data_IF_487608149527
#
_entry.id   IF_487608149527
#
_cell.length_a   1.000
_cell.length_b   1.000
_cell.length_c   1.000
_cell.angle_alpha   90.00
_cell.angle_beta   90.00
_cell.angle_gamma   90.00
#
_symmetry.space_group_name_H-M   'P 1'
#
loop_
_entity.id
_entity.type
_entity.pdbx_description
1 polymer ?
#
# COMPACT_ATOMS: atom_id res chain seq x y z
N UNK A 1 -12.22 -1.53 -1.41
CA UNK A 1 -11.06 -0.90 -0.91
C UNK A 1 -10.88 0.28 -1.08
N UNK A 2 -11.43 0.70 -1.56
CA UNK A 2 -10.93 2.46 -1.95
C UNK A 2 -10.94 3.15 -0.79
N UNK A 3 -11.75 2.98 0.46
CA UNK A 3 -11.43 3.92 1.58
C UNK A 3 -10.15 3.45 2.07
N UNK A 4 -9.70 2.33 2.58
CA UNK A 4 -8.81 2.09 2.89
C UNK A 4 -7.68 2.24 2.10
N UNK A 5 -7.45 3.01 0.85
CA UNK A 5 -6.67 3.29 -0.34
C UNK A 5 -6.57 4.60 0.32
N UNK A 6 -7.46 5.47 0.37
CA UNK A 6 -6.97 6.63 0.46
C UNK A 6 -7.27 7.42 2.07
N UNK A 7 -8.27 6.43 2.72
CA UNK A 7 -7.78 7.30 4.43
C UNK A 7 -6.55 7.12 5.03
N UNK A 8 -6.60 5.28 4.41
CA UNK A 8 -5.22 5.05 5.37
C UNK A 8 -3.82 5.02 4.91
N UNK A 9 -3.77 4.43 3.13
CA UNK A 9 -2.86 4.35 2.44
C UNK A 9 -2.21 6.05 2.08
N UNK A 10 -3.04 6.68 1.61
CA UNK A 10 -3.20 8.21 1.54
C UNK A 10 -2.52 9.00 2.33
N UNK A 11 -3.66 8.99 4.01
CA UNK A 11 -3.07 9.67 4.88
C UNK A 11 -1.69 8.92 5.82
N UNK A 12 -1.68 7.84 5.87
CA UNK A 12 -0.48 6.93 6.38
C UNK A 12 0.86 7.61 5.96
N UNK A 13 0.98 7.69 4.32
CA UNK A 13 1.85 8.41 2.87
C UNK A 13 2.28 9.62 3.22
N UNK A 14 1.35 10.53 3.34
CA UNK A 14 1.42 12.04 3.99
C UNK A 14 2.09 12.00 4.96
N UNK A 15 1.65 11.19 6.37
CA UNK A 15 2.66 11.19 7.19
C UNK A 15 4.15 11.05 7.22
N UNK A 16 4.43 9.96 5.96
CA UNK A 16 5.82 9.73 5.72
C UNK A 16 6.62 10.35 5.29
N UNK A 17 6.04 11.57 4.76
CA UNK A 17 6.36 12.96 3.81
C UNK A 17 6.69 13.86 5.39
N UNK A 18 5.85 13.73 6.39
CA UNK A 18 6.13 14.91 7.44
C UNK A 18 6.84 14.60 8.58
N UNK A 19 7.50 12.85 8.33
CA UNK A 19 8.30 12.67 9.44
C UNK A 19 9.48 12.87 8.67
N UNK A 20 9.68 12.96 7.17
CA UNK A 20 10.64 13.55 6.46
C UNK A 20 10.63 15.27 6.65
N UNK A 21 10.19 15.76 6.52
CA UNK A 21 10.46 17.19 5.80
C UNK A 21 9.57 18.34 6.65
N UNK A 22 8.91 17.46 7.82
CA UNK A 22 8.38 18.92 8.68
C UNK A 22 9.55 19.22 9.50
N UNK A 23 9.40 20.44 10.46
CA UNK A 23 10.12 21.19 11.26
C UNK A 23 9.43 21.13 12.83
N UNK A 24 8.63 20.73 12.51
CA UNK A 24 7.49 20.69 14.10
C UNK A 24 7.70 19.38 14.80
N UNK A 25 8.48 19.55 15.98
CA UNK A 25 8.77 18.56 16.85
C UNK A 25 7.98 17.28 16.74
N UNK A 26 6.45 18.43 17.66
CA UNK A 26 5.10 17.37 17.81
C UNK A 26 4.56 16.76 16.65
N UNK A 27 4.62 17.42 15.49
CA UNK A 27 3.84 16.63 14.15
C UNK A 27 4.73 15.82 14.00
N UNK A 28 6.32 15.61 14.24
CA UNK A 28 6.77 14.22 13.54
C UNK A 28 6.96 13.14 14.45
N UNK A 29 6.55 13.42 16.16
CA UNK A 29 6.42 12.71 16.97
C UNK A 29 5.08 12.16 16.85
N UNK A 30 3.94 12.56 16.11
CA UNK A 30 2.55 11.98 16.01
C UNK A 30 2.69 11.19 14.31
N UNK A 31 3.16 11.78 13.63
CA UNK A 31 3.74 10.88 12.28
C UNK A 31 4.30 10.09 12.23
N UNK A 32 5.52 9.76 12.87
CA UNK A 32 6.50 8.55 13.81
C UNK A 32 5.43 7.32 14.04
N UNK A 33 4.49 7.45 14.96
CA UNK A 33 3.39 6.94 15.51
C UNK A 33 2.43 6.45 15.26
N UNK A 34 2.00 7.55 13.86
CA UNK A 34 0.51 7.24 13.19
C UNK A 34 0.84 6.37 12.00
N UNK A 35 2.02 6.82 11.19
CA UNK A 35 2.32 5.87 10.02
C UNK A 35 2.55 4.61 9.61
N UNK A 36 3.58 4.06 10.96
CA UNK A 36 3.31 2.07 10.69
C UNK A 36 1.99 1.74 11.12
N UNK A 37 1.20 2.56 12.12
CA UNK A 37 0.05 1.97 12.99
C UNK A 37 -0.72 2.03 10.76
N UNK A 38 -1.29 3.03 10.78
CA UNK A 38 -1.93 2.73 9.11
C UNK A 38 -1.70 2.56 8.03
N UNK A 39 -0.48 2.02 8.10
CA UNK A 39 0.33 1.62 6.82
C UNK A 39 0.30 -0.22 6.61
N UNK A 40 0.32 -0.20 7.92
CA UNK A 40 0.21 -1.88 8.57
C UNK A 40 -1.35 -2.47 8.71
N UNK A 41 -2.12 -1.04 8.81
CA UNK A 41 -3.75 -1.41 8.66
C UNK A 41 -3.83 -1.48 7.49
N UNK A 42 -3.06 -0.81 6.73
CA UNK A 42 -3.36 -0.81 5.25
C UNK A 42 -3.52 -2.33 4.64
N UNK A 43 -1.99 -2.57 4.77
CA UNK A 43 -1.83 -3.92 4.62
C UNK A 43 -2.50 -5.13 5.07
N UNK A 44 -3.20 -4.96 6.15
CA UNK A 44 -3.51 -6.04 6.39
C UNK A 44 -5.42 -6.00 6.03
N UNK A 45 -5.64 -5.25 5.67
CA UNK A 45 -7.30 -4.84 4.98
C UNK A 45 -6.93 -4.68 3.49
N UNK A 46 -5.89 -4.78 3.16
CA UNK A 46 -5.70 -5.28 1.55
C UNK A 46 -5.30 -6.73 1.40
N UNK A 47 -4.46 -7.45 2.36
CA UNK A 47 -4.67 -8.64 2.15
C UNK A 47 -5.75 -9.40 2.37
N UNK A 48 -6.81 -9.47 2.85
CA UNK A 48 -7.77 -9.69 3.32
C UNK A 48 -8.89 -9.05 2.21
N UNK A 49 -9.15 -8.22 1.62
CA UNK A 49 -9.35 -7.55 0.35
C UNK A 49 -9.20 -8.42 -1.06
N UNK A 50 -7.63 -8.95 -0.95
CA UNK A 50 -7.40 -9.87 -1.71
C UNK A 50 -8.09 -11.17 -2.06
N UNK A 51 -8.27 -11.72 -0.89
CA UNK A 51 -8.77 -13.22 -0.51
C UNK A 51 -10.38 -13.06 -1.15
N UNK A 52 -10.90 -11.88 -0.92
CA UNK A 52 -12.61 -11.97 -1.67
C UNK A 52 -12.42 -11.43 -3.07
N UNK A 53 -11.39 -10.87 -3.32
CA UNK A 53 -11.61 -10.28 -5.24
C UNK A 53 -10.78 -11.67 -6.15
N UNK A 54 -10.23 -12.61 -5.38
CA UNK A 54 -9.61 -13.66 -5.57
C UNK A 54 -10.84 -15.05 -5.89
N UNK A 55 -11.60 -14.90 -4.59
CA UNK A 55 -12.85 -15.69 -4.89
C UNK A 55 -13.69 -15.51 -5.58
N UNK A 56 -13.64 -13.90 -6.03
CA UNK A 56 -14.93 -13.57 -7.08
C UNK A 56 -14.62 -13.78 -8.18
N UNK A 57 -13.46 -13.92 -8.63
CA UNK A 57 -12.72 -14.09 -10.07
C UNK A 57 -13.00 -15.55 -10.05
N UNK A 58 -13.13 -16.47 -9.14
CA UNK A 58 -12.90 -18.29 -9.05
C UNK A 58 -14.23 -18.54 -9.34
N UNK A 59 -14.85 -17.74 -8.43
CA UNK A 59 -16.92 -17.95 -8.62
C UNK A 59 -17.55 -17.67 -10.04
N UNK A 60 -16.89 -16.84 -10.76
CA UNK A 60 -16.99 -16.18 -12.38
C UNK A 60 -16.26 -16.77 -13.56
N UNK A 61 -15.95 -17.82 -13.11
CA UNK A 61 -14.94 -18.66 -13.88
C UNK A 61 -14.09 -18.00 -14.98
N UNK A 62 -13.42 -16.83 -14.27
CA UNK A 62 -12.80 -16.31 -14.66
C UNK A 62 -10.77 -16.63 -14.32
N UNK A 63 -9.83 -16.03 -14.62
CA UNK A 63 -8.51 -16.26 -14.72
C UNK A 63 -8.03 -15.42 -14.13
N UNK A 64 -7.05 -15.72 -13.07
CA UNK A 64 -6.76 -14.86 -11.95
C UNK A 64 -5.51 -14.39 -12.71
N UNK A 65 -4.65 -14.95 -13.16
CA UNK A 65 -3.21 -14.26 -13.54
C UNK A 65 -3.09 -13.59 -15.21
N UNK A 66 -4.76 -13.49 -15.65
CA UNK A 66 -4.77 -12.43 -16.78
C UNK A 66 -5.82 -11.46 -16.54
N UNK A 67 -5.90 -11.26 -15.38
CA UNK A 67 -7.13 -9.97 -14.50
C UNK A 67 -6.19 -9.18 -14.39
N UNK A 68 -5.73 -7.65 -15.16
CA UNK A 68 -4.55 -6.46 -14.54
C UNK A 68 -4.58 -6.32 -13.25
N UNK A 69 -6.37 -6.51 -12.90
CA UNK A 69 -6.53 -5.87 -11.37
C UNK A 69 -6.00 -6.67 -10.35
N UNK A 70 -6.03 -7.93 -10.59
CA UNK A 70 -5.53 -9.10 -9.87
C UNK A 70 -4.14 -9.20 -9.90
N UNK A 71 -3.21 -9.17 -10.99
CA UNK A 71 -1.86 -9.14 -11.23
C UNK A 71 -0.82 -7.93 -10.48
N UNK A 72 -1.97 -6.76 -10.47
CA UNK A 72 -1.24 -5.24 -10.00
C UNK A 72 -1.59 -5.52 -8.42
N UNK A 73 -2.33 -6.39 -8.26
CA UNK A 73 -2.85 -6.42 -6.27
C UNK A 73 -1.62 -7.65 -5.81
N UNK A 74 -1.38 -8.52 -6.42
CA UNK A 74 -0.45 -9.77 -6.15
C UNK A 74 1.15 -8.92 -6.23
N UNK A 75 1.22 -8.15 -7.20
CA UNK A 75 2.60 -7.42 -6.91
C UNK A 75 2.73 -6.28 -5.95
N UNK A 76 1.26 -5.32 -5.77
CA UNK A 76 1.21 -4.18 -4.84
C UNK A 76 1.75 -5.37 -3.38
N UNK A 77 1.18 -6.28 -3.35
CA UNK A 77 1.20 -6.95 -1.95
C UNK A 77 1.95 -7.48 -1.35
N UNK A 78 3.07 -7.85 -2.61
CA UNK A 78 4.45 -8.74 -2.58
C UNK A 78 5.20 -7.35 -2.17
N UNK A 79 5.25 -6.41 -2.77
CA UNK A 79 5.47 -4.83 -2.64
C UNK A 79 5.76 -4.31 -1.07
N UNK A 80 4.33 -4.47 -0.87
CA UNK A 80 4.24 -3.73 0.63
C UNK A 80 5.07 -4.76 1.34
N UNK A 81 4.97 -6.49 1.19
CA UNK A 81 5.38 -7.04 1.95
C UNK A 81 7.15 -6.60 2.47
N UNK A 82 7.71 -6.63 1.36
CA UNK A 82 9.23 -5.73 1.30
C UNK A 82 8.78 -4.13 2.41
N UNK A 83 8.10 -3.27 1.86
CA UNK A 83 8.04 -2.62 2.35
C UNK A 83 8.01 -1.86 3.86
N UNK A 84 7.59 -2.97 4.01
CA UNK A 84 7.06 -3.30 6.14
C UNK A 84 8.40 -3.83 6.36
N UNK A 85 8.87 -4.57 5.97
CA UNK A 85 10.13 -5.19 6.45
C UNK A 85 11.61 -4.57 7.08
N UNK A 86 11.61 -3.59 5.43
CA UNK A 86 12.57 -2.58 5.41
C UNK A 86 12.97 -1.66 6.59
N UNK A 87 12.24 -0.72 7.38
CA UNK A 87 12.42 0.30 8.42
C UNK A 87 13.28 -1.09 9.28
N UNK A 88 13.42 -1.97 9.64
CA UNK A 88 13.94 -3.16 10.51
C UNK A 88 15.12 -2.84 9.93
N UNK A 89 15.76 -2.72 9.27
CA UNK A 89 17.44 -2.35 8.34
C UNK A 89 17.88 -1.28 8.47
N UNK A 90 16.83 0.00 8.70
CA UNK A 90 17.80 1.18 8.81
C UNK A 90 18.90 1.03 10.02
N UNK A 91 18.63 0.16 10.71
CA UNK A 91 19.87 0.26 11.70
C UNK A 91 21.32 0.14 11.09
N UNK A 92 22.76 0.56 10.86
CA UNK A 92 23.25 0.43 10.07
C UNK A 92 23.42 0.97 8.64
N UNK A 93 22.24 1.23 8.27
CA UNK A 93 22.50 1.73 6.92
C UNK A 93 21.04 2.56 6.81
N UNK A 94 21.44 3.93 7.02
CA UNK A 94 20.70 5.21 6.99
C UNK A 94 20.40 5.34 5.76
N UNK A 95 21.16 4.58 4.42
CA UNK A 95 20.67 5.23 2.94
C UNK A 95 19.57 4.41 2.65
N UNK A 96 18.64 3.62 3.25
CA UNK A 96 17.86 2.54 3.00
C UNK A 96 16.50 3.33 3.92
N UNK A 97 16.50 4.62 3.91
CA UNK A 97 15.36 5.48 4.01
C UNK A 97 14.85 5.93 3.20
N UNK A 98 15.63 5.93 1.97
CA UNK A 98 15.95 6.95 0.94
C UNK A 98 15.28 5.59 0.03
N UNK A 99 15.64 4.85 -0.23
CA UNK A 99 14.91 3.56 -0.92
C UNK A 99 13.52 3.25 -0.04
N UNK A 100 12.83 3.35 1.04
CA UNK A 100 11.99 2.91 1.48
C UNK A 100 10.67 4.32 1.20
N UNK A 101 11.19 5.12 1.28
CA UNK A 101 10.45 6.28 0.76
C UNK A 101 10.21 6.90 -0.66
N UNK A 102 11.12 6.24 -1.85
CA UNK A 102 10.90 6.14 -2.98
C UNK A 102 10.13 4.81 -3.20
N UNK A 103 10.35 3.37 -2.59
CA UNK A 103 9.90 2.34 -2.34
C UNK A 103 8.05 2.85 -2.13
N UNK A 104 7.97 3.03 -1.20
CA UNK A 104 6.43 3.53 -0.83
C UNK A 104 6.04 4.55 -1.76
N UNK A 105 6.22 5.37 -2.08
CA UNK A 105 5.80 6.37 -3.22
C UNK A 105 4.99 5.81 -4.50
N UNK A 106 6.30 4.48 -4.72
CA UNK A 106 5.75 4.18 -6.40
C UNK A 106 4.72 2.66 -5.80
N UNK A 107 4.68 2.39 -5.00
CA UNK A 107 3.64 1.21 -4.47
C UNK A 107 2.09 2.15 -4.31
N UNK A 108 2.23 3.39 -3.83
CA UNK A 108 1.17 4.09 -3.76
C UNK A 108 0.53 4.14 -5.03
N UNK A 109 1.58 4.98 -6.22
CA UNK A 109 0.94 4.87 -7.61
C UNK A 109 0.14 3.55 -8.22
N UNK A 110 1.32 2.36 -8.25
CA UNK A 110 0.51 1.12 -8.45
C UNK A 110 -0.46 1.22 -7.54
N UNK A 111 -1.09 1.60 -6.59
CA UNK A 111 -2.07 1.42 -5.89
C UNK A 111 -3.45 2.32 -6.72
N UNK A 112 -2.79 3.22 -6.94
CA UNK A 112 -3.91 4.33 -7.53
C UNK A 112 -4.13 3.63 -9.29
N UNK A 113 -3.39 3.31 -9.87
CA UNK A 113 -3.62 2.28 -11.00
C UNK A 113 -4.31 0.84 -10.48
N UNK A 114 -3.94 0.19 -9.36
CA UNK A 114 -4.91 -1.16 -9.43
C UNK A 114 -6.24 -0.63 -8.95
N UNK A 115 -6.73 0.17 -8.46
CA UNK A 115 -8.15 1.21 -7.88
C UNK A 115 -8.80 1.19 -9.32
N UNK A 116 -7.80 2.05 -10.73
CA UNK A 116 -8.77 2.39 -11.64
C UNK A 116 -9.08 1.06 -11.89
N UNK A 117 -7.75 -0.01 -12.17
CA UNK A 117 -8.13 -1.25 -12.94
C UNK A 117 -9.37 -2.19 -12.20
N UNK A 118 -9.36 -1.84 -10.99
CA UNK A 118 -10.32 -2.39 -10.29
C UNK A 118 -11.58 -2.33 -10.27
N UNK A 119 -12.14 -0.17 -10.38
CA UNK A 119 -13.25 0.31 -10.78
C UNK A 119 -13.65 -0.46 -12.49
N UNK A 120 -12.95 -0.79 -13.36
CA UNK A 120 -13.13 -0.73 -14.52
C UNK A 120 -13.63 -2.67 -14.48
N UNK A 121 -12.72 -3.64 -14.11
CA UNK A 121 -13.27 -4.75 -13.80
C UNK A 121 -14.78 -5.12 -13.55
N UNK A 122 -14.97 -4.36 -11.61
CA UNK A 122 -16.28 -4.21 -11.47
C UNK A 122 -17.13 -3.69 -12.06
N UNK A 123 -17.14 -2.70 -13.05
CA UNK A 123 -17.94 -2.53 -14.36
C UNK A 123 -18.40 -3.04 -15.18
N UNK A 124 -17.05 -4.21 -15.20
CA UNK A 124 -17.22 -4.93 -16.69
C UNK A 124 -18.17 -6.47 -16.61
N UNK A 125 -19.21 -6.36 -14.96
CA UNK A 125 -19.96 -7.39 -15.21
C UNK A 125 -21.56 -6.97 -14.71
#
# INVERSE_FOLDING_TARGET
>A
MAVVLFAMGGYGTYLGFRIRFSDDVEEKAMAKDLHPKLLAGMFFFFALGATGGVTSLLTSDKPIFESPHALTGLIGLSLLTIQTVLPALFEGNPGLRNIHGLLGSGIMALFLVHAALGLRLGLSY
#
